data_IF_519989912169
#
_entry.id   IF_519989912169
#
_cell.length_a   1.000
_cell.length_b   1.000
_cell.length_c   1.000
_cell.angle_alpha   90.00
_cell.angle_beta   90.00
_cell.angle_gamma   90.00
#
_symmetry.space_group_name_H-M   'P 1'
#
loop_
_entity.id
_entity.type
_entity.pdbx_description
1 polymer ?
#
# COMPACT_ATOMS: atom_id res chain seq x y z
N UNK A 1 -29.40 -3.51 -11.64
CA UNK A 1 -29.11 -3.07 -10.24
C UNK A 1 -27.07 -3.72 -10.79
N UNK A 2 -26.56 -1.96 -11.54
CA UNK A 2 -25.07 -2.59 -11.42
C UNK A 2 -24.22 -1.53 -11.53
N UNK A 3 -24.34 -0.76 -10.04
CA UNK A 3 -23.77 0.23 -9.74
C UNK A 3 -21.99 -0.45 -9.32
N UNK A 4 -21.63 -1.22 -9.55
CA UNK A 4 -20.87 -2.02 -8.60
C UNK A 4 -18.90 -1.86 -9.33
N UNK A 5 -18.97 -0.88 -10.21
CA UNK A 5 -17.59 -0.38 -10.91
C UNK A 5 -17.06 0.77 -10.78
N UNK A 6 -17.47 1.42 -10.22
CA UNK A 6 -16.41 2.41 -9.48
C UNK A 6 -15.37 1.62 -8.78
N UNK A 7 -14.17 1.05 -9.88
CA UNK A 7 -13.02 0.35 -9.85
C UNK A 7 -12.30 1.56 -9.00
N UNK A 8 -12.39 1.81 -7.47
CA UNK A 8 -11.14 2.18 -7.30
C UNK A 8 -9.75 2.14 -7.29
N UNK A 9 -9.39 2.98 -8.46
CA UNK A 9 -8.14 2.41 -8.67
C UNK A 9 -6.79 2.10 -7.95
N UNK A 10 -7.02 2.17 -7.22
CA UNK A 10 -5.80 2.26 -5.72
C UNK A 10 -6.56 0.92 -4.99
N UNK A 11 -7.00 0.21 -5.02
CA UNK A 11 -7.37 -1.06 -4.35
C UNK A 11 -6.78 -1.93 -4.03
N UNK A 12 -6.33 -1.94 -5.42
CA UNK A 12 -5.06 -3.21 -5.77
C UNK A 12 -3.81 -2.79 -4.77
N UNK A 13 -3.28 -1.67 -4.55
CA UNK A 13 -2.25 -0.79 -4.14
C UNK A 13 -2.32 -0.90 -2.94
N UNK A 14 -3.72 -0.48 -2.35
CA UNK A 14 -3.94 -0.46 -0.98
C UNK A 14 -3.62 -1.72 -0.34
N UNK A 15 -4.43 -3.03 -1.19
CA UNK A 15 -4.00 -4.64 -0.82
C UNK A 15 -2.72 -5.11 -0.31
N UNK A 16 -2.12 -4.16 -1.96
CA UNK A 16 -0.51 -4.38 -1.76
C UNK A 16 0.25 -4.12 -0.70
N UNK A 17 -0.01 -2.32 -0.06
CA UNK A 17 0.73 -1.70 0.95
C UNK A 17 0.53 -2.82 2.41
N UNK A 18 -0.99 -3.24 2.77
CA UNK A 18 -1.30 -4.21 3.62
C UNK A 18 -0.40 -5.26 3.89
N UNK A 19 -0.17 -5.69 2.71
CA UNK A 19 0.76 -7.44 2.64
C UNK A 19 2.18 -6.58 3.06
N UNK A 20 2.47 -5.68 2.71
CA UNK A 20 3.88 -4.93 2.90
C UNK A 20 4.27 -5.16 4.18
N UNK A 21 3.03 -4.47 4.82
CA UNK A 21 3.02 -4.17 6.41
C UNK A 21 3.10 -4.98 7.45
N UNK A 22 1.98 -6.24 6.94
CA UNK A 22 2.30 -7.45 7.60
C UNK A 22 3.67 -8.49 7.43
N UNK A 23 4.30 -8.27 6.35
CA UNK A 23 5.72 -8.57 6.01
C UNK A 23 6.57 -8.26 7.14
N UNK A 24 6.31 -6.91 7.43
CA UNK A 24 7.36 -5.88 7.84
C UNK A 24 7.26 -6.00 9.09
N UNK A 25 5.58 -6.53 9.49
CA UNK A 25 5.34 -6.86 11.11
C UNK A 25 6.23 -8.22 11.28
N UNK A 26 6.05 -9.09 10.62
CA UNK A 26 6.95 -10.61 10.87
C UNK A 26 8.24 -10.53 10.75
N UNK A 27 9.40 -9.35 10.26
CA UNK A 27 10.37 -9.66 10.23
C UNK A 27 10.85 -8.63 11.48
N UNK A 28 10.07 -7.58 11.70
CA UNK A 28 10.56 -6.86 13.03
C UNK A 28 10.30 -7.87 14.12
N UNK A 29 9.27 -8.75 14.34
CA UNK A 29 9.06 -9.41 15.26
C UNK A 29 9.79 -10.64 15.05
N UNK A 30 10.74 -11.26 14.26
CA UNK A 30 11.50 -12.14 13.91
C UNK A 30 12.71 -11.19 14.54
N UNK A 31 13.15 -9.80 14.47
CA UNK A 31 14.36 -9.02 14.79
C UNK A 31 15.19 -9.44 13.65
N UNK A 32 14.59 -9.57 12.07
CA UNK A 32 15.13 -9.15 11.38
C UNK A 32 15.15 -7.24 10.61
N UNK A 33 15.69 -6.90 11.21
CA UNK A 33 15.62 -5.47 11.07
C UNK A 33 16.32 -4.72 9.85
N UNK A 34 17.03 -5.84 9.07
CA UNK A 34 17.33 -5.24 7.68
C UNK A 34 16.12 -5.45 6.10
N UNK A 35 15.67 -6.61 6.83
CA UNK A 35 14.09 -7.14 6.07
C UNK A 35 13.13 -6.21 6.23
N UNK A 36 12.49 -5.49 8.00
CA UNK A 36 11.62 -4.86 8.09
C UNK A 36 12.22 -3.43 7.34
N UNK A 37 13.08 -2.54 7.31
CA UNK A 37 13.98 -1.94 7.07
C UNK A 37 13.44 -1.25 5.42
N UNK A 38 14.07 -2.34 4.91
CA UNK A 38 13.48 -2.73 3.49
C UNK A 38 11.87 -2.57 2.70
N UNK A 39 11.14 -3.26 3.48
CA UNK A 39 9.67 -4.01 3.48
C UNK A 39 9.19 -2.46 3.73
N UNK A 40 9.35 -1.78 4.94
CA UNK A 40 8.79 -0.14 5.14
C UNK A 40 8.76 0.79 3.92
N UNK A 41 10.02 1.09 3.93
CA UNK A 41 10.73 1.62 2.63
C UNK A 41 10.13 1.45 1.41
N UNK A 42 9.33 0.45 1.12
CA UNK A 42 8.86 -0.09 0.18
C UNK A 42 7.30 0.40 0.44
N UNK A 43 6.45 0.30 1.57
CA UNK A 43 5.29 0.35 1.73
C UNK A 43 5.44 1.75 1.87
N UNK A 44 6.20 2.64 2.65
CA UNK A 44 5.84 4.44 2.25
C UNK A 44 6.16 4.83 0.66
N UNK A 45 7.12 4.39 -0.37
CA UNK A 45 6.68 4.50 -1.68
C UNK A 45 5.72 3.99 -2.19
N UNK A 46 4.92 3.04 -2.04
CA UNK A 46 3.57 2.80 -2.85
C UNK A 46 2.55 3.45 -2.14
N UNK A 47 2.67 3.48 -0.28
CA UNK A 47 1.57 4.41 -0.55
C UNK A 47 1.59 6.15 -0.72
N UNK A 48 3.04 6.80 -1.09
CA UNK A 48 2.89 7.88 -1.41
C UNK A 48 2.23 7.46 -3.03
N UNK A 49 2.58 6.64 -3.81
CA UNK A 49 1.86 6.94 -5.42
C UNK A 49 0.27 6.89 -5.05
N UNK A 50 -0.09 6.09 -4.16
CA UNK A 50 -1.09 5.82 -4.04
C UNK A 50 -1.96 7.31 -3.54
N UNK A 51 -1.86 7.85 -2.96
CA UNK A 51 -1.72 9.47 -1.93
C UNK A 51 -1.88 10.30 -3.87
N UNK A 52 -1.17 10.17 -4.44
CA UNK A 52 -0.39 10.88 -5.96
C UNK A 52 -1.58 10.10 -6.90
N UNK A 53 -2.57 9.13 -6.98
CA UNK A 53 -3.18 8.41 -7.77
C UNK A 53 -4.53 9.00 -7.04
N UNK A 54 -5.21 9.05 -5.99
CA UNK A 54 -6.05 9.33 -4.96
C UNK A 54 -6.42 11.29 -5.43
N UNK A 55 -5.30 11.59 -5.34
CA UNK A 55 -5.44 13.65 -5.60
C UNK A 55 -5.79 13.60 -7.19
N UNK A 56 -5.15 12.76 -8.00
CA UNK A 56 -5.34 13.11 -9.35
C UNK A 56 -6.67 12.63 -9.47
N UNK A 57 -7.41 11.53 -8.66
CA UNK A 57 -8.72 11.26 -9.72
C UNK A 57 -9.64 11.95 -9.03
N UNK A 58 -9.58 12.85 -7.44
CA UNK A 58 -10.65 13.46 -6.64
C UNK A 58 -10.56 15.06 -7.96
N UNK A 59 -9.65 15.26 -8.74
CA UNK A 59 -9.33 16.84 -9.23
C UNK A 59 -10.42 17.13 -10.48
N UNK A 60 -10.95 16.01 -10.92
CA UNK A 60 -11.81 16.20 -12.57
C UNK A 60 -13.46 15.96 -11.74
#
# INVERSE_FOLDING_TARGET
MFGLFKSNPTKKMRKQYDALLEKAMHAQRNGDIKTYSLLTAQSEKLWKEIETLEKNTQGT
#
